data_IF_710579976939
#
_entry.id   IF_710579976939
#
_cell.length_a   1.000
_cell.length_b   1.000
_cell.length_c   1.000
_cell.angle_alpha   90.00
_cell.angle_beta   90.00
_cell.angle_gamma   90.00
#
_symmetry.space_group_name_H-M   'P 1'
#
loop_
_entity.id
_entity.type
_entity.pdbx_description
1 polymer ?
#
# COMPACT_ATOMS: atom_id res chain seq x y z
N UNK A 1 -12.99 22.48 2.87
CA UNK A 1 -13.36 20.91 3.30
C UNK A 1 -13.35 20.56 1.36
N UNK A 2 -12.22 19.84 0.93
CA UNK A 2 -12.39 18.79 0.02
C UNK A 2 -13.38 17.99 -0.30
N UNK A 3 -14.29 18.55 -1.47
CA UNK A 3 -15.48 17.55 -1.62
C UNK A 3 -14.70 16.00 -1.22
N UNK A 4 -15.72 15.28 -0.55
CA UNK A 4 -15.81 13.90 -1.18
C UNK A 4 -16.51 13.11 -2.59
N UNK A 5 -15.63 13.32 -3.59
CA UNK A 5 -16.08 12.64 -4.48
C UNK A 5 -15.95 11.10 -4.46
N UNK A 6 -17.01 10.66 -4.51
CA UNK A 6 -17.16 9.34 -4.91
C UNK A 6 -16.72 8.78 -6.01
N UNK A 7 -15.47 8.07 -5.88
CA UNK A 7 -14.40 8.06 -6.55
C UNK A 7 -14.88 6.81 -7.74
N UNK A 8 -15.78 6.96 -8.60
CA UNK A 8 -16.53 6.57 -9.71
C UNK A 8 -15.20 5.79 -10.20
N UNK A 9 -15.06 4.30 -10.35
CA UNK A 9 -14.52 3.37 -10.78
C UNK A 9 -13.35 3.70 -12.28
N UNK A 10 -12.16 3.73 -12.09
CA UNK A 10 -11.71 3.80 -13.59
C UNK A 10 -11.82 2.57 -14.49
N UNK A 11 -12.80 1.75 -13.88
CA UNK A 11 -12.76 0.16 -14.91
C UNK A 11 -14.52 -0.03 -15.05
N UNK A 12 -15.12 1.09 -14.99
CA UNK A 12 -16.58 0.91 -14.81
C UNK A 12 -16.87 0.73 -16.09
N UNK A 13 -17.69 -0.56 -16.30
CA UNK A 13 -18.08 -0.97 -17.45
C UNK A 13 -17.14 -1.06 -18.73
N UNK A 14 -16.18 -1.76 -18.07
CA UNK A 14 -14.69 -1.94 -19.05
C UNK A 14 -14.29 -3.19 -19.00
N UNK A 15 -14.38 -4.09 -20.31
CA UNK A 15 -13.68 -5.38 -20.52
C UNK A 15 -12.25 -5.61 -19.60
N UNK A 16 -12.14 -6.35 -19.00
CA UNK A 16 -11.00 -7.03 -17.73
C UNK A 16 -9.53 -6.84 -18.88
N UNK A 17 -9.88 -7.22 -20.53
CA UNK A 17 -8.73 -7.43 -20.98
C UNK A 17 -8.16 -5.58 -21.48
N UNK A 18 -8.91 -4.90 -20.85
CA UNK A 18 -8.26 -3.40 -21.15
C UNK A 18 -7.65 -2.64 -19.81
N UNK A 19 -8.48 -3.36 -18.38
CA UNK A 19 -7.54 -3.01 -17.33
C UNK A 19 -5.96 -2.23 -17.17
N UNK A 20 -5.34 -3.63 -17.69
CA UNK A 20 -3.34 -3.26 -17.51
C UNK A 20 -3.63 -1.98 -18.23
N UNK A 21 -4.46 -1.65 -19.51
CA UNK A 21 -3.98 -0.79 -20.08
C UNK A 21 -4.14 0.67 -19.54
N UNK A 22 -5.38 0.64 -18.72
CA UNK A 22 -6.00 1.13 -17.67
C UNK A 22 -4.80 1.94 -16.60
N UNK A 23 -5.20 0.70 -16.05
CA UNK A 23 -4.03 0.75 -14.80
C UNK A 23 -2.38 1.48 -15.13
N UNK A 24 -1.83 1.13 -16.26
CA UNK A 24 -0.76 1.69 -16.89
C UNK A 24 -0.57 3.87 -16.82
N UNK A 25 -2.65 4.02 -17.29
CA UNK A 25 -2.43 5.03 -17.54
C UNK A 25 -2.89 5.99 -16.44
N UNK A 26 -2.97 5.18 -15.75
CA UNK A 26 -3.57 6.03 -13.96
C UNK A 26 -2.29 5.86 -12.94
N UNK A 27 -1.30 4.74 -13.17
CA UNK A 27 -0.20 4.86 -13.11
C UNK A 27 1.13 5.98 -13.22
N UNK A 28 0.53 5.67 -14.50
CA UNK A 28 1.29 7.03 -15.14
C UNK A 28 1.45 8.41 -14.21
N UNK A 29 -0.09 8.56 -14.69
CA UNK A 29 -0.50 10.11 -14.00
C UNK A 29 -0.31 10.30 -12.26
N UNK A 30 -0.04 9.36 -11.79
CA UNK A 30 -0.07 9.71 -10.48
C UNK A 30 1.28 10.76 -9.96
N UNK A 31 1.19 11.48 -9.23
CA UNK A 31 2.60 12.04 -8.93
C UNK A 31 3.79 11.56 -8.32
N UNK A 32 3.28 10.33 -7.36
CA UNK A 32 4.31 9.89 -6.95
C UNK A 32 5.10 9.13 -7.52
N UNK A 33 4.05 8.65 -8.87
CA UNK A 33 5.12 7.42 -9.81
C UNK A 33 6.28 7.24 -9.55
N UNK A 34 6.56 8.54 -10.18
CA UNK A 34 8.39 8.53 -10.59
C UNK A 34 9.83 8.64 -8.90
N UNK A 35 8.90 8.55 -8.40
CA UNK A 35 9.37 8.57 -6.94
C UNK A 35 9.35 7.74 -6.17
N UNK A 36 8.26 7.06 -6.00
CA UNK A 36 7.58 6.47 -4.68
C UNK A 36 8.58 4.96 -4.77
N UNK A 37 9.26 4.26 -5.39
CA UNK A 37 9.95 3.26 -5.56
C UNK A 37 11.48 3.57 -4.75
N UNK A 38 12.08 4.60 -5.04
CA UNK A 38 13.08 5.32 -3.98
C UNK A 38 12.53 5.84 -2.76
N UNK A 39 11.52 6.32 -2.80
CA UNK A 39 11.45 6.78 -1.68
C UNK A 39 10.51 5.76 -0.40
N UNK A 40 10.28 4.34 -0.91
CA UNK A 40 9.89 3.09 -0.34
C UNK A 40 11.14 2.44 0.25
N UNK A 41 12.40 2.26 -1.18
CA UNK A 41 13.34 1.47 -0.56
C UNK A 41 14.46 2.35 0.68
N UNK A 42 14.47 3.49 0.66
CA UNK A 42 15.18 4.61 1.42
C UNK A 42 14.20 4.52 2.82
N UNK A 43 12.79 4.44 2.79
CA UNK A 43 12.09 4.23 4.05
C UNK A 43 12.76 3.13 4.69
N UNK A 44 12.53 1.74 4.03
CA UNK A 44 13.01 0.48 4.35
C UNK A 44 14.52 0.48 5.16
N UNK A 45 15.31 1.10 4.31
CA UNK A 45 16.69 1.17 4.96
C UNK A 45 16.63 1.69 6.41
N UNK A 46 16.14 2.74 6.45
CA UNK A 46 15.67 3.60 7.66
C UNK A 46 15.57 2.73 8.73
N UNK A 47 14.16 2.40 8.58
CA UNK A 47 13.28 1.18 9.15
C UNK A 47 14.60 0.20 9.74
N UNK A 48 15.39 -0.32 9.13
CA UNK A 48 15.91 -1.32 9.32
C UNK A 48 17.28 -0.62 10.04
N UNK A 49 18.25 0.07 9.80
CA UNK A 49 18.86 1.16 10.34
C UNK A 49 18.52 1.55 11.75
N UNK A 50 17.15 1.85 11.85
CA UNK A 50 16.69 1.99 13.25
C UNK A 50 16.81 1.77 14.17
N UNK A 51 17.31 2.39 15.22
CA UNK A 51 17.57 2.02 16.90
C UNK A 51 16.78 2.18 17.93
N UNK A 52 15.88 1.24 18.17
CA UNK A 52 15.00 1.72 19.47
C UNK A 52 15.58 2.17 20.59
N UNK A 53 16.96 1.89 21.23
CA UNK A 53 17.67 1.97 22.51
C UNK A 53 18.63 2.28 22.67
N UNK A 54 19.22 3.92 22.88
CA UNK A 54 20.61 4.10 23.56
C UNK A 54 21.44 2.92 24.01
N UNK A 55 20.73 2.16 25.37
CA UNK A 55 21.49 1.25 25.88
C UNK A 55 21.88 0.13 25.23
N UNK A 56 20.83 -0.51 24.39
CA UNK A 56 21.10 -1.61 23.36
C UNK A 56 21.85 -1.12 22.33
N UNK A 57 22.09 -0.41 22.13
CA UNK A 57 22.84 -0.22 20.64
C UNK A 57 22.30 -0.94 19.72
N UNK A 58 21.07 -1.69 20.17
CA UNK A 58 20.72 -2.72 18.82
C UNK A 58 19.44 -1.82 17.91
N UNK A 59 19.95 -2.36 16.34
CA UNK A 59 19.18 -1.95 14.89
C UNK A 59 18.29 -2.59 15.18
N UNK A 60 16.57 -2.56 14.73
CA UNK A 60 15.59 -2.86 14.43
C UNK A 60 15.74 -4.43 13.53
N UNK A 61 16.95 -4.35 12.36
CA UNK A 61 17.49 -5.69 11.77
C UNK A 61 17.85 -6.43 12.40
N UNK A 62 18.28 -6.30 13.71
CA UNK A 62 18.95 -7.36 14.77
C UNK A 62 17.81 -7.75 15.51
N UNK A 63 16.66 -7.37 16.10
CA UNK A 63 15.66 -7.94 17.06
C UNK A 63 14.70 -8.61 16.05
N UNK A 64 14.63 -8.86 14.84
CA UNK A 64 14.33 -9.81 15.06
C UNK A 64 12.47 -10.30 15.23
N UNK A 65 12.06 -8.68 14.59
CA UNK A 65 10.42 -8.51 15.12
C UNK A 65 9.79 -8.65 13.99
N UNK A 66 8.29 -9.16 14.64
CA UNK A 66 7.44 -10.13 13.94
C UNK A 66 7.14 -9.24 12.01
N UNK A 67 6.56 -10.15 11.09
CA UNK A 67 5.89 -9.66 9.99
C UNK A 67 4.81 -8.58 10.46
N UNK A 68 4.07 -8.45 11.58
CA UNK A 68 2.97 -7.54 12.21
C UNK A 68 3.43 -6.29 12.45
N UNK A 69 4.46 -6.34 13.13
CA UNK A 69 4.89 -4.81 13.84
C UNK A 69 6.18 -4.27 12.70
N UNK A 70 6.77 -4.92 11.86
CA UNK A 70 7.03 -4.82 10.67
C UNK A 70 6.46 -4.36 9.78
N UNK A 71 4.90 -4.23 9.46
CA UNK A 71 3.71 -3.97 8.63
C UNK A 71 3.55 -2.61 9.51
N UNK A 72 3.09 -2.82 10.63
CA UNK A 72 3.11 -1.43 11.22
C UNK A 72 3.91 0.00 10.93
N UNK A 73 5.49 -0.52 11.59
CA UNK A 73 6.06 0.50 11.67
C UNK A 73 6.01 0.76 9.75
N UNK A 74 6.12 -0.18 9.07
CA UNK A 74 5.83 0.54 7.44
C UNK A 74 4.62 1.64 6.90
N UNK A 75 3.95 1.03 7.85
CA UNK A 75 2.70 2.35 7.69
C UNK A 75 2.54 3.56 8.46
N UNK A 76 3.40 3.49 9.42
CA UNK A 76 3.89 4.64 10.12
C UNK A 76 4.96 5.47 9.29
N UNK A 77 6.11 4.95 9.00
CA UNK A 77 7.37 5.27 8.35
C UNK A 77 7.26 5.51 7.02
N UNK A 78 6.64 5.37 6.51
CA UNK A 78 6.15 5.14 4.95
C UNK A 78 6.09 6.58 4.51
N UNK A 79 4.77 7.08 4.42
CA UNK A 79 3.52 8.06 4.66
C UNK A 79 4.79 9.55 5.48
N UNK A 80 4.68 9.23 6.64
CA UNK A 80 5.78 10.15 6.92
C UNK A 80 7.38 10.40 5.95
N UNK A 81 7.85 9.71 5.67
CA UNK A 81 8.84 9.88 4.84
C UNK A 81 8.57 10.49 3.28
N UNK A 82 7.39 9.68 3.08
CA UNK A 82 6.57 10.83 1.75
C UNK A 82 6.57 12.12 1.97
N UNK A 83 5.35 12.14 3.01
CA UNK A 83 5.22 14.00 3.51
C UNK A 83 6.52 14.91 3.62
N UNK A 84 7.63 14.39 3.98
CA UNK A 84 8.92 15.08 4.40
C UNK A 84 9.72 15.30 3.15
N UNK A 85 9.17 14.31 2.04
CA UNK A 85 10.15 14.56 0.92
C UNK A 85 9.55 15.29 -0.26
N UNK A 86 8.06 14.92 -0.46
CA UNK A 86 6.81 15.48 -1.55
C UNK A 86 6.35 15.94 -1.05
N UNK A 87 6.50 17.61 -1.42
CA UNK A 87 5.32 18.82 -0.95
C UNK A 87 3.98 18.35 -2.21
N UNK A 88 3.12 18.67 -0.91
CA UNK A 88 1.55 18.17 -0.99
C UNK A 88 0.97 16.76 -1.00
N UNK A 89 2.04 16.29 -0.23
CA UNK A 89 1.60 14.86 0.49
C UNK A 89 1.86 14.96 2.03
N UNK A 90 0.57 14.18 2.46
CA UNK A 90 1.37 13.98 4.13
C UNK A 90 0.53 12.85 4.72
N UNK A 91 0.98 11.99 5.89
CA UNK A 91 0.27 11.34 6.46
C UNK A 91 -1.20 11.06 6.20
N UNK A 92 -2.27 10.16 6.19
CA UNK A 92 -3.10 10.17 6.76
C UNK A 92 -3.37 10.26 8.27
N UNK A 93 -4.46 10.76 9.00
CA UNK A 93 -5.68 10.37 10.24
C UNK A 93 -6.45 10.45 10.17
N UNK A 94 -6.84 8.92 11.19
CA UNK A 94 -8.01 8.70 11.84
C UNK A 94 -8.60 7.55 10.47
N UNK A 95 -9.79 7.94 9.94
CA UNK A 95 -9.86 7.39 8.58
C UNK A 95 -9.61 7.64 7.41
N UNK A 96 -8.87 8.64 7.34
CA UNK A 96 -7.80 8.93 5.93
C UNK A 96 -7.54 8.08 5.23
N UNK A 97 -6.93 7.93 3.90
CA UNK A 97 -5.73 6.58 3.53
C UNK A 97 -4.84 7.53 4.24
N UNK A 98 -3.56 5.88 3.70
CA UNK A 98 -2.69 6.31 4.43
C UNK A 98 -1.41 7.13 4.20
N UNK A 99 -2.06 7.74 2.99
CA UNK A 99 -0.95 8.55 2.39
C UNK A 99 -2.24 9.51 1.47
N UNK A 100 -2.04 11.40 1.90
CA UNK A 100 -3.41 11.82 1.59
C UNK A 100 -2.49 12.99 0.69
N UNK A 101 -2.90 12.95 -0.58
CA UNK A 101 -2.97 14.10 -1.32
C UNK A 101 -3.45 15.38 -1.24
N UNK A 102 -2.69 16.59 -0.40
CA UNK A 102 -3.18 17.75 -0.05
C UNK A 102 -4.13 18.58 -1.75
N UNK A 103 -3.53 18.51 -2.70
CA UNK A 103 -3.69 19.39 -3.91
C UNK A 103 -5.26 18.70 -3.99
N UNK A 104 -5.31 17.31 -4.16
CA UNK A 104 -6.68 16.37 -4.49
C UNK A 104 -6.54 15.15 -4.04
N UNK A 105 -7.72 14.92 -3.46
CA UNK A 105 -8.00 13.59 -2.75
C UNK A 105 -7.79 12.09 -3.78
N UNK A 106 -7.98 12.43 -5.10
CA UNK A 106 -8.25 11.58 -6.07
C UNK A 106 -6.72 10.51 -6.30
N UNK A 107 -5.58 11.67 -5.57
CA UNK A 107 -4.60 10.88 -5.92
C UNK A 107 -3.94 10.57 -4.47
N UNK A 108 -4.63 10.68 -3.07
CA UNK A 108 -4.80 9.62 -2.21
C UNK A 108 -4.62 8.38 -2.22
N UNK A 109 -3.43 8.07 -1.15
CA UNK A 109 -3.26 6.10 -1.71
C UNK A 109 -3.35 5.48 0.13
N UNK A 110 -3.82 4.14 -0.55
CA UNK A 110 -3.74 3.32 0.74
C UNK A 110 -2.57 2.43 0.48
N UNK A 111 -1.81 2.42 1.87
CA UNK A 111 -0.84 1.43 1.94
C UNK A 111 -1.50 0.36 2.23
N UNK A 112 -1.09 -1.15 1.64
CA UNK A 112 -1.23 -2.67 2.14
C UNK A 112 0.57 -3.14 2.09
N UNK A 113 0.79 -3.90 3.15
CA UNK A 113 2.31 -4.59 3.35
C UNK A 113 2.01 -6.03 3.41
N UNK A 114 2.93 -6.94 3.13
CA UNK A 114 2.68 -8.17 3.36
C UNK A 114 4.38 -9.18 3.28
N UNK A 115 4.12 -9.86 4.23
CA UNK A 115 5.45 -10.89 3.90
C UNK A 115 4.88 -12.18 3.15
N UNK A 116 4.55 -12.07 2.73
CA UNK A 116 3.76 -13.23 2.10
C UNK A 116 3.42 -12.93 0.36
N UNK A 117 3.50 -13.58 -0.71
CA UNK A 117 3.19 -13.53 -1.83
C UNK A 117 2.47 -12.18 -2.18
N UNK A 118 0.74 -12.45 -1.39
CA UNK A 118 -0.14 -11.67 -2.13
C UNK A 118 -0.49 -10.62 -0.92
N UNK A 119 -0.82 -9.29 -0.79
CA UNK A 119 -1.56 -8.60 -0.08
C UNK A 119 -2.65 -8.85 0.55
N UNK A 120 -3.49 -8.61 1.66
CA UNK A 120 -4.39 -8.88 2.03
C UNK A 120 -5.02 -7.41 2.63
N UNK A 121 -6.39 -6.95 2.39
CA UNK A 121 -6.99 -6.60 3.10
C UNK A 121 -7.96 -7.17 4.85
N UNK A 122 -8.81 -6.08 5.23
CA UNK A 122 -9.92 -6.24 5.70
C UNK A 122 -10.98 -6.92 5.34
N UNK A 123 -12.03 -7.69 5.83
CA UNK A 123 -12.90 -8.53 5.26
C UNK A 123 -14.04 -6.96 4.87
N UNK A 124 -14.16 -5.88 6.11
CA UNK A 124 -14.36 -5.01 5.21
C UNK A 124 -14.60 -3.88 4.24
N UNK A 125 -13.20 -4.15 3.49
CA UNK A 125 -12.88 -4.10 2.47
C UNK A 125 -13.93 -4.76 1.29
N UNK A 126 -14.23 -5.79 1.38
CA UNK A 126 -15.75 -6.05 0.03
C UNK A 126 -17.09 -5.24 0.12
N UNK A 127 -17.18 -4.26 1.23
CA UNK A 127 -18.46 -3.40 1.28
C UNK A 127 -17.96 -2.03 1.60
N UNK A 128 -19.35 -1.53 0.17
CA UNK A 128 -18.69 0.01 0.60
C UNK A 128 -19.76 0.81 1.10
N UNK A 129 -20.37 0.14 2.34
CA UNK A 129 -21.05 0.83 3.04
C UNK A 129 -20.31 1.12 4.05
N UNK A 130 -19.21 0.97 4.95
CA UNK A 130 -18.50 1.32 5.74
C UNK A 130 -18.19 3.10 6.05
N UNK A 131 -18.46 3.79 5.66
CA UNK A 131 -18.35 5.38 5.57
C UNK A 131 -16.63 5.81 5.23
N UNK A 132 -15.58 4.80 4.95
CA UNK A 132 -14.55 5.17 4.08
C UNK A 132 -14.68 4.33 2.96
N UNK A 133 -14.32 4.92 1.98
CA UNK A 133 -14.13 4.37 0.78
C UNK A 133 -12.75 3.42 0.72
N UNK A 134 -13.09 2.46 0.29
CA UNK A 134 -11.95 1.43 0.01
C UNK A 134 -11.90 1.75 -1.58
N UNK A 135 -12.13 2.18 -2.15
CA UNK A 135 -11.59 2.46 -3.94
C UNK A 135 -10.35 3.70 -3.88
N UNK A 136 -9.74 3.58 -4.58
CA UNK A 136 -8.81 4.46 -4.87
C UNK A 136 -7.45 3.99 -5.34
N UNK A 137 -6.35 4.72 -5.54
CA UNK A 137 -5.02 4.04 -5.53
C UNK A 137 -4.26 3.49 -4.23
N UNK A 138 -3.94 2.45 -4.68
CA UNK A 138 -3.15 1.29 -3.65
C UNK A 138 -1.68 1.39 -3.81
N UNK A 139 -0.73 0.97 -2.85
CA UNK A 139 0.85 0.85 -2.74
C UNK A 139 0.98 -0.63 -2.08
N UNK A 140 1.05 -1.47 -2.95
CA UNK A 140 1.07 -2.80 -2.52
C UNK A 140 2.64 -3.68 -2.54
N UNK A 141 3.26 -4.30 -1.16
CA UNK A 141 4.46 -3.91 -1.16
C UNK A 141 4.69 -5.41 -0.35
N UNK A 142 5.54 -6.43 -0.44
CA UNK A 142 5.88 -7.31 -0.48
C UNK A 142 7.39 -7.62 -0.18
N UNK A 143 7.64 -8.25 1.45
CA UNK A 143 8.57 -7.57 1.93
C UNK A 143 9.34 -8.97 2.55
N UNK A 144 10.70 -9.28 2.58
CA UNK A 144 11.00 -10.33 3.22
C UNK A 144 10.97 -10.27 5.32
N UNK A 145 10.89 -11.18 5.79
CA UNK A 145 10.82 -11.16 7.63
C UNK A 145 12.17 -10.64 7.97
N UNK A 146 12.05 -9.58 8.88
CA UNK A 146 13.32 -9.30 9.64
C UNK A 146 13.58 -10.44 10.42
N UNK A 147 14.37 -11.70 10.01
CA UNK A 147 15.00 -12.39 10.49
C UNK A 147 15.83 -13.22 9.62
N UNK A 148 15.85 -12.36 8.53
CA UNK A 148 16.87 -12.97 7.70
C UNK A 148 17.88 -11.70 7.68
N UNK A 149 19.53 -12.31 6.97
CA UNK A 149 20.99 -11.21 7.52
C UNK A 149 20.54 -10.17 6.97
N UNK A 150 19.81 -9.71 5.53
CA UNK A 150 19.73 -8.84 4.83
C UNK A 150 18.34 -9.04 4.45
N UNK A 151 17.37 -8.39 5.44
CA UNK A 151 16.01 -8.64 5.02
C UNK A 151 15.43 -7.30 3.80
N UNK A 152 14.73 -7.92 2.54
CA UNK A 152 14.36 -7.03 1.16
C UNK A 152 13.17 -6.62 0.78
N UNK A 153 13.04 -5.80 0.66
CA UNK A 153 11.74 -5.24 -0.24
C UNK A 153 11.43 -6.26 -1.25
N UNK A 154 10.87 -7.06 -1.22
CA UNK A 154 10.71 -8.31 -2.46
C UNK A 154 10.23 -7.54 -3.90
N UNK A 155 8.90 -6.60 -3.66
CA UNK A 155 8.09 -6.33 -4.93
C UNK A 155 7.21 -5.56 -4.49
N UNK A 156 6.92 -3.85 -4.94
CA UNK A 156 6.47 -2.90 -4.99
C UNK A 156 5.37 -2.51 -6.40
N UNK A 157 4.55 -2.92 -6.15
CA UNK A 157 3.04 -2.99 -7.20
C UNK A 157 2.28 -1.53 -6.55
N UNK A 158 2.15 -0.64 -7.60
CA UNK A 158 1.17 0.63 -7.41
C UNK A 158 0.30 0.29 -8.57
N UNK A 159 -0.93 0.39 -8.62
CA UNK A 159 -2.65 0.83 -9.08
C UNK A 159 -3.55 1.21 -8.53
N UNK A 160 -4.75 1.15 -9.13
CA UNK A 160 -6.62 1.24 -8.29
C UNK A 160 -6.78 0.32 -8.35
N UNK A 161 -7.20 0.28 -6.73
CA UNK A 161 -8.44 -1.19 -6.20
C UNK A 161 -9.70 -0.16 -5.88
N UNK A 162 -10.53 -1.48 -6.22
CA UNK A 162 -12.10 -1.12 -5.77
C UNK A 162 -12.81 -2.18 -4.89
N UNK A 163 -13.99 -2.22 -4.15
CA UNK A 163 -14.24 -2.75 -3.26
C UNK A 163 -14.46 -4.51 -4.09
N UNK A 164 -15.08 -4.14 -5.14
CA UNK A 164 -15.88 -5.32 -5.89
C UNK A 164 -14.26 -6.72 -6.67
N UNK A 165 -12.73 -6.01 -6.13
CA UNK A 165 -11.73 -6.76 -6.12
C UNK A 165 -11.29 -7.34 -4.72
N UNK A 166 -11.33 -7.09 -3.84
CA UNK A 166 -11.97 -7.83 -2.72
C UNK A 166 -12.89 -9.28 -2.28
N UNK A 167 -12.24 -10.27 -1.78
CA UNK A 167 -13.03 -11.61 -1.54
C UNK A 167 -12.71 -11.68 -0.24
N UNK A 168 -13.89 -12.10 0.20
CA UNK A 168 -13.76 -12.20 1.93
C UNK A 168 -13.21 -13.60 1.89
N UNK A 169 -12.59 -14.22 3.49
CA UNK A 169 -12.83 -15.46 3.57
C UNK A 169 -14.11 -16.16 3.46
N UNK A 170 -13.86 -17.41 3.96
CA UNK A 170 -15.36 -18.36 3.57
C UNK A 170 -15.82 -18.65 4.70
N UNK A 171 -14.93 -18.66 5.77
CA UNK A 171 -15.28 -18.68 6.95
C UNK A 171 -15.88 -17.03 7.91
N UNK A 172 -16.73 -17.48 8.58
CA UNK A 172 -17.86 -16.76 9.04
C UNK A 172 -16.85 -15.45 9.78
N UNK A 173 -15.99 -16.24 10.56
CA UNK A 173 -15.15 -15.91 11.97
C UNK A 173 -13.92 -14.85 10.61
N UNK A 174 -13.83 -15.18 9.78
CA UNK A 174 -12.49 -14.51 9.11
C UNK A 174 -12.84 -13.19 8.55
N UNK A 175 -11.81 -12.67 9.39
CA UNK A 175 -11.45 -11.36 9.20
C UNK A 175 -10.65 -10.75 7.78
N UNK A 176 -10.22 -11.55 6.83
CA UNK A 176 -9.59 -11.25 5.84
C UNK A 176 -10.36 -11.16 4.64
N UNK A 177 -9.63 -10.63 3.79
CA UNK A 177 -9.84 -10.22 2.15
C UNK A 177 -8.69 -10.69 1.15
N UNK A 178 -8.85 -10.98 0.25
CA UNK A 178 -7.87 -11.30 -0.60
C UNK A 178 -8.45 -10.52 -1.88
N UNK A 179 -7.59 -10.00 -2.70
CA UNK A 179 -7.94 -9.99 -4.13
C UNK A 179 -7.73 -11.13 -4.89
N UNK A 180 -9.30 -10.96 -6.08
CA UNK A 180 -8.89 -11.74 -7.08
C UNK A 180 -8.20 -11.71 -8.01
N UNK A 181 -8.09 -12.56 -8.81
CA UNK A 181 -7.01 -13.14 -10.15
C UNK A 181 -6.93 -11.60 -10.84
N UNK A 182 -8.03 -11.47 -11.58
CA UNK A 182 -8.50 -10.38 -12.43
C UNK A 182 -7.52 -8.76 -11.65
N UNK A 183 -7.77 -8.48 -10.44
CA UNK A 183 -7.54 -7.55 -9.62
C UNK A 183 -5.92 -8.01 -9.59
N UNK A 184 -5.28 -9.07 -8.98
CA UNK A 184 -4.39 -8.72 -8.61
C UNK A 184 -3.27 -8.63 -10.38
N UNK A 185 -3.50 -9.22 -11.49
CA UNK A 185 -3.24 -9.76 -12.86
C UNK A 185 -3.26 -7.93 -13.53
N UNK A 186 -4.37 -6.96 -13.36
CA UNK A 186 -4.48 -6.12 -14.17
C UNK A 186 -4.76 -4.68 -13.42
N UNK A 187 -4.73 -4.99 -12.06
CA UNK A 187 -4.67 -3.59 -11.81
C UNK A 187 -3.91 -3.15 -10.56
N UNK A 188 -2.92 -3.75 -10.77
CA UNK A 188 -1.45 -3.82 -9.94
C UNK A 188 -0.18 -3.88 -10.57
N UNK A 189 0.24 -2.70 -11.02
CA UNK A 189 1.20 -1.71 -11.88
C UNK A 189 3.01 -2.76 -11.01
N UNK A 190 3.24 -3.56 -11.62
CA UNK A 190 4.78 -4.00 -10.68
C UNK A 190 5.70 -3.23 -11.08
N UNK A 191 6.37 -1.86 -9.85
CA UNK A 191 6.76 -0.68 -10.61
C UNK A 191 8.81 -1.76 -10.06
N UNK A 192 8.68 -2.61 -9.18
CA UNK A 192 9.95 -3.02 -8.32
C UNK A 192 10.10 -4.50 -8.27
N UNK A 193 10.73 -5.26 -8.68
CA UNK A 193 10.64 -6.56 -8.16
C UNK A 193 12.55 -6.93 -7.82
N UNK A 194 12.48 -7.71 -6.46
CA UNK A 194 13.81 -8.16 -6.65
C UNK A 194 14.76 -8.93 -7.32
N UNK A 195 15.42 -9.28 -7.54
CA UNK A 195 15.87 -10.42 -8.12
C UNK A 195 17.08 -11.34 -7.07
#
# INVERSE_FOLDING_TARGET
>A
MPKKTDNVSPYDNIDVQKWRKITEKLVKKHPLSPVIVDLYLKSWQSILNGKINTYLNMKISEMCISPQATGVLLHDVVPAYIAKNVPGFRKGKGNEKDIVCERDDYFSLELKTSSQKSIFGNRSYTKSESGKSKAGYYLAINFEKIASENPRILRIQFGWLDHSDWVGQRAETGQQASLTKEAKENKLLTLYEAE
#
